data_IF_243480737583
#
_entry.id   IF_243480737583
#
_cell.length_a   1.000
_cell.length_b   1.000
_cell.length_c   1.000
_cell.angle_alpha   90.00
_cell.angle_beta   90.00
_cell.angle_gamma   90.00
#
_symmetry.space_group_name_H-M   'P 1'
#
loop_
_entity.id
_entity.type
_entity.pdbx_description
1 polymer ?
#
# COMPACT_ATOMS: atom_id res chain seq x y z
N UNK A 1 43.97 -26.20 -3.73
CA UNK A 1 44.17 -24.84 -3.38
C UNK A 1 42.64 -24.68 -2.15
N UNK A 2 43.01 -24.37 -1.07
CA UNK A 2 41.90 -23.89 -0.14
C UNK A 2 41.86 -22.48 -0.45
N UNK A 3 40.61 -22.16 -0.86
CA UNK A 3 40.62 -20.30 -0.62
C UNK A 3 39.32 -20.21 0.48
N UNK A 4 39.93 -19.28 0.95
CA UNK A 4 39.54 -18.69 2.02
C UNK A 4 38.95 -17.43 1.86
N UNK A 5 37.18 -17.58 1.67
CA UNK A 5 36.79 -16.45 1.29
C UNK A 5 36.25 -15.54 2.28
N UNK A 6 36.64 -13.98 2.56
CA UNK A 6 36.45 -13.73 3.41
C UNK A 6 34.73 -12.90 3.60
N UNK A 7 34.53 -13.58 5.05
CA UNK A 7 33.33 -13.34 5.37
C UNK A 7 33.30 -11.49 5.27
N UNK A 8 32.35 -10.68 3.73
CA UNK A 8 32.25 -9.37 4.39
C UNK A 8 30.82 -9.14 5.47
N UNK A 9 31.45 -8.00 6.72
CA UNK A 9 30.74 -7.70 7.44
C UNK A 9 29.31 -6.84 7.03
N UNK A 10 28.55 -7.89 6.56
CA UNK A 10 26.76 -7.07 6.04
C UNK A 10 26.22 -7.01 7.56
N UNK A 11 26.23 -5.58 8.28
CA UNK A 11 25.31 -5.24 9.61
C UNK A 11 23.93 -5.25 8.50
N UNK A 12 23.30 -6.22 9.04
CA UNK A 12 21.27 -6.30 8.71
C UNK A 12 20.82 -5.69 10.06
N UNK A 13 20.43 -4.49 9.94
CA UNK A 13 19.55 -3.71 10.93
C UNK A 13 18.27 -4.52 10.68
N UNK A 14 17.87 -5.28 11.35
CA UNK A 14 16.26 -6.24 11.57
C UNK A 14 15.86 -5.43 12.75
N UNK A 15 15.14 -4.37 12.30
CA UNK A 15 14.08 -4.34 13.58
C UNK A 15 12.80 -5.02 13.50
N UNK A 16 13.32 -6.20 14.59
CA UNK A 16 12.35 -7.01 15.15
C UNK A 16 11.34 -6.22 15.61
N UNK A 17 10.15 -6.19 15.58
CA UNK A 17 9.17 -5.38 16.89
C UNK A 17 8.90 -7.09 17.23
N UNK A 18 9.49 -7.43 18.32
CA UNK A 18 9.32 -8.77 18.95
C UNK A 18 8.23 -7.72 20.51
N UNK A 19 6.93 -7.92 19.83
CA UNK A 19 6.14 -7.38 20.61
C UNK A 19 6.14 -8.24 22.40
N UNK A 20 7.23 -8.32 22.89
CA UNK A 20 7.16 -8.76 24.62
C UNK A 20 6.17 -7.91 25.05
N UNK A 21 5.05 -7.76 25.41
CA UNK A 21 4.49 -7.84 26.61
C UNK A 21 5.38 -7.67 28.01
N UNK A 22 6.43 -7.08 27.95
CA UNK A 22 7.47 -6.93 29.13
C UNK A 22 6.73 -5.80 30.15
N UNK A 23 6.18 -6.89 31.11
CA UNK A 23 5.49 -6.34 32.01
C UNK A 23 7.13 -5.64 32.97
N UNK A 24 7.03 -4.23 32.64
CA UNK A 24 7.93 -3.43 33.06
C UNK A 24 8.47 -3.94 34.59
N UNK A 25 9.22 -4.72 35.20
CA UNK A 25 9.73 -4.30 36.44
C UNK A 25 10.00 -3.25 37.21
N UNK A 26 9.17 -2.05 37.33
CA UNK A 26 9.12 -1.26 38.34
C UNK A 26 9.22 -1.87 39.74
N UNK A 27 10.08 -2.48 40.11
CA UNK A 27 10.30 -3.30 41.16
C UNK A 27 11.26 -1.88 41.74
N UNK A 28 10.23 -1.30 43.06
CA UNK A 28 10.87 -0.46 43.53
C UNK A 28 12.13 -0.16 43.65
N UNK A 29 12.63 0.87 42.94
CA UNK A 29 13.91 1.75 43.34
C UNK A 29 13.81 2.06 44.93
N UNK A 30 15.08 1.34 45.53
CA UNK A 30 15.15 2.21 46.94
C UNK A 30 14.44 3.56 47.58
N UNK A 31 13.75 3.23 47.90
CA UNK A 31 12.90 4.28 48.81
C UNK A 31 14.13 5.50 49.63
N UNK A 32 14.88 5.99 49.09
CA UNK A 32 15.77 6.60 50.02
C UNK A 32 15.62 8.12 50.18
N UNK A 33 14.96 8.72 51.31
CA UNK A 33 15.22 10.47 50.94
C UNK A 33 16.45 11.26 51.43
N UNK A 34 16.78 11.78 50.08
CA UNK A 34 18.03 12.74 49.84
C UNK A 34 18.21 13.67 50.83
N UNK A 35 16.82 13.88 51.55
CA UNK A 35 16.17 14.82 52.09
C UNK A 35 16.97 14.58 53.45
N UNK A 36 17.10 13.92 54.00
CA UNK A 36 18.11 13.73 55.26
C UNK A 36 19.19 14.68 55.47
N UNK A 37 18.95 15.32 56.96
CA UNK A 37 20.15 16.04 57.26
C UNK A 37 21.02 15.28 57.57
N UNK A 38 20.92 13.98 58.02
CA UNK A 38 22.25 13.47 58.24
C UNK A 38 23.34 12.92 57.11
N UNK A 39 24.38 13.50 57.41
CA UNK A 39 25.83 13.57 56.23
C UNK A 39 25.49 11.77 55.57
N UNK A 40 25.78 11.16 56.61
CA UNK A 40 25.42 9.82 56.65
C UNK A 40 24.67 8.75 56.02
N UNK A 41 23.78 9.74 56.01
CA UNK A 41 22.13 8.57 55.70
C UNK A 41 21.87 9.07 54.09
N UNK A 42 22.97 10.02 53.72
CA UNK A 42 22.97 10.64 52.31
C UNK A 42 23.88 9.89 51.70
N UNK A 43 24.90 9.82 52.02
CA UNK A 43 26.07 8.83 51.73
C UNK A 43 25.61 7.51 51.54
N UNK A 44 25.02 6.99 52.21
CA UNK A 44 24.24 5.31 52.05
C UNK A 44 23.59 5.39 51.23
N UNK A 45 22.15 6.32 50.83
CA UNK A 45 21.52 6.59 49.90
C UNK A 45 21.95 6.41 48.36
N UNK A 46 23.19 7.76 48.04
CA UNK A 46 23.84 7.48 47.28
C UNK A 46 24.28 6.16 46.54
N UNK A 47 25.02 5.56 47.76
CA UNK A 47 25.92 4.28 47.64
C UNK A 47 24.37 2.97 47.07
N UNK A 48 23.68 3.11 47.69
CA UNK A 48 22.46 2.34 47.48
C UNK A 48 22.05 2.62 46.29
N UNK A 49 21.78 3.62 45.86
CA UNK A 49 21.09 3.92 44.39
C UNK A 49 22.35 3.75 43.07
N UNK A 50 23.65 3.97 43.74
CA UNK A 50 24.65 3.25 42.54
C UNK A 50 24.73 1.88 42.48
N UNK A 51 24.40 1.23 43.59
CA UNK A 51 24.34 -0.31 43.34
C UNK A 51 22.67 -0.78 42.44
N UNK A 52 22.44 -0.08 42.86
CA UNK A 52 21.09 -0.37 41.80
C UNK A 52 20.82 -0.03 40.12
N UNK A 53 21.44 1.04 40.35
CA UNK A 53 21.95 1.39 38.75
C UNK A 53 23.36 -0.04 38.09
N UNK A 54 23.97 -0.10 38.97
CA UNK A 54 24.99 -1.49 38.34
C UNK A 54 24.05 -2.70 38.09
N UNK A 55 23.51 -3.02 38.79
CA UNK A 55 22.60 -3.95 38.58
C UNK A 55 21.74 -4.04 37.68
N UNK A 56 20.62 -2.86 37.53
CA UNK A 56 20.89 -2.39 36.07
C UNK A 56 21.25 -2.68 34.71
N UNK A 57 22.16 -1.87 34.58
CA UNK A 57 23.38 -2.13 33.69
C UNK A 57 23.90 -3.61 33.48
N UNK A 58 24.34 -4.28 34.87
CA UNK A 58 24.77 -5.82 34.24
C UNK A 58 23.64 -7.16 33.88
N UNK A 59 22.28 -6.35 34.01
CA UNK A 59 20.89 -7.29 33.73
C UNK A 59 20.77 -6.65 32.28
N UNK A 60 20.89 -5.42 31.63
CA UNK A 60 21.14 -5.00 30.03
C UNK A 60 22.06 -6.13 29.58
N UNK A 61 23.49 -5.45 29.78
CA UNK A 61 24.51 -6.34 29.23
C UNK A 61 24.08 -7.54 29.09
N UNK A 62 24.08 -8.53 30.21
CA UNK A 62 22.97 -10.02 29.70
C UNK A 62 22.19 -9.97 28.93
N UNK A 63 20.78 -9.44 28.69
CA UNK A 63 19.98 -9.18 27.91
C UNK A 63 20.61 -9.14 26.38
N UNK A 64 21.83 -7.87 26.34
CA UNK A 64 22.08 -7.43 25.40
C UNK A 64 23.26 -8.67 24.77
N UNK A 65 24.13 -9.30 25.30
CA UNK A 65 24.38 -10.50 25.23
C UNK A 65 24.30 -11.77 24.50
N UNK A 66 22.64 -11.96 25.16
CA UNK A 66 21.70 -12.86 24.96
C UNK A 66 21.18 -12.89 23.56
N UNK A 67 20.37 -11.40 23.47
CA UNK A 67 20.24 -11.32 22.22
C UNK A 67 21.32 -11.27 21.06
N UNK A 68 22.65 -10.59 21.09
CA UNK A 68 23.54 -11.18 20.29
C UNK A 68 24.52 -12.48 20.28
N UNK A 69 24.35 -13.11 21.11
CA UNK A 69 24.19 -14.63 20.93
C UNK A 69 24.03 -15.60 19.64
N UNK A 70 25.27 -16.44 19.38
CA UNK A 70 25.12 -16.92 17.52
C UNK A 70 23.83 -17.81 17.75
N UNK A 71 23.47 -18.14 18.82
CA UNK A 71 22.37 -19.35 18.82
C UNK A 71 21.75 -18.39 18.63
N UNK A 72 21.11 -17.45 19.35
CA UNK A 72 19.93 -16.17 19.21
C UNK A 72 19.82 -16.42 17.49
N UNK A 73 20.69 -15.52 17.04
CA UNK A 73 20.37 -15.09 15.57
C UNK A 73 20.08 -15.96 14.83
N UNK A 74 21.30 -17.64 15.27
CA UNK A 74 20.79 -18.86 14.21
C UNK A 74 19.40 -19.06 14.36
N UNK A 75 18.50 -19.03 15.59
CA UNK A 75 17.17 -19.74 15.51
C UNK A 75 16.63 -18.55 14.92
N UNK A 76 16.43 -17.05 15.12
CA UNK A 76 15.63 -16.22 14.58
C UNK A 76 15.39 -16.86 12.90
N UNK A 77 16.92 -16.78 12.47
CA UNK A 77 17.51 -16.96 11.09
C UNK A 77 16.73 -18.22 10.30
N UNK A 78 16.58 -19.27 11.04
CA UNK A 78 16.00 -20.58 10.73
C UNK A 78 14.53 -20.76 11.10
N UNK A 79 13.79 -20.17 11.79
CA UNK A 79 12.61 -19.63 11.93
C UNK A 79 11.87 -18.83 10.72
N UNK A 80 13.16 -17.80 10.39
CA UNK A 80 12.58 -16.98 8.85
C UNK A 80 12.67 -17.80 7.96
N UNK A 81 13.46 -18.93 7.87
CA UNK A 81 13.56 -19.86 6.56
C UNK A 81 12.57 -21.04 6.56
N UNK A 82 11.98 -21.19 7.51
CA UNK A 82 11.02 -22.61 7.62
C UNK A 82 10.00 -22.01 6.70
N UNK A 83 9.65 -20.95 6.27
CA UNK A 83 8.57 -20.96 5.54
C UNK A 83 8.66 -20.11 3.81
N UNK A 84 9.86 -20.24 3.67
CA UNK A 84 10.55 -19.42 2.34
C UNK A 84 9.56 -18.25 2.14
N UNK A 85 10.23 -17.18 2.60
CA UNK A 85 10.01 -15.87 2.83
C UNK A 85 9.55 -15.24 1.23
N UNK A 86 9.22 -14.52 0.96
CA UNK A 86 9.21 -13.66 0.02
C UNK A 86 9.54 -12.08 0.14
N UNK A 87 11.27 -11.54 0.08
CA UNK A 87 11.18 -10.31 0.36
C UNK A 87 11.74 -9.04 -0.97
N UNK A 88 11.69 -8.31 -0.72
CA UNK A 88 11.86 -7.08 -1.51
C UNK A 88 12.78 -6.59 -0.98
N UNK A 89 13.69 -6.26 -1.91
CA UNK A 89 15.39 -5.79 -2.06
C UNK A 89 14.86 -4.74 -3.07
N UNK A 90 15.79 -3.47 -2.41
CA UNK A 90 16.39 -2.10 -3.59
C UNK A 90 17.43 -2.03 -4.59
N UNK A 91 17.80 -3.55 -4.53
CA UNK A 91 19.16 -3.37 -5.42
C UNK A 91 18.77 -4.35 -6.81
N UNK A 92 19.85 -4.25 -7.71
CA UNK A 92 19.51 -4.91 -8.93
C UNK A 92 19.31 -6.00 -9.40
N UNK A 93 20.16 -6.63 -7.88
CA UNK A 93 20.03 -8.40 -8.05
C UNK A 93 20.06 -9.03 -6.57
N UNK A 94 19.39 -10.23 -6.09
CA UNK A 94 18.94 -10.68 -5.11
C UNK A 94 20.55 -11.11 -4.55
N UNK A 95 20.83 -11.04 -3.18
CA UNK A 95 21.92 -11.19 -1.73
C UNK A 95 22.43 -12.65 -2.50
N UNK A 96 23.62 -13.03 -2.55
CA UNK A 96 23.94 -14.38 -1.97
C UNK A 96 22.91 -15.51 -0.90
N UNK A 97 22.71 -16.56 -1.80
CA UNK A 97 21.48 -17.71 -1.02
C UNK A 97 20.23 -17.21 -1.42
N UNK A 98 19.84 -15.89 -2.40
CA UNK A 98 18.64 -15.81 -2.56
C UNK A 98 18.65 -15.36 -4.04
N UNK A 99 17.39 -16.19 -4.74
CA UNK A 99 17.12 -16.23 -6.15
C UNK A 99 15.78 -15.26 -6.40
N UNK A 100 15.65 -14.87 -7.57
CA UNK A 100 14.61 -13.67 -7.96
C UNK A 100 13.25 -14.50 -7.95
N UNK A 101 12.45 -13.99 -7.23
CA UNK A 101 11.01 -14.25 -7.24
C UNK A 101 10.27 -13.69 -8.37
N UNK A 102 10.70 -14.82 -9.40
CA UNK A 102 9.99 -14.55 -11.15
C UNK A 102 8.61 -13.95 -11.10
N UNK A 103 7.58 -14.88 -10.34
CA UNK A 103 6.05 -14.66 -10.56
C UNK A 103 5.89 -13.45 -10.14
N UNK A 104 6.35 -12.36 -9.21
CA UNK A 104 6.26 -11.37 -8.86
C UNK A 104 6.81 -10.00 -9.57
N UNK A 105 7.12 -10.47 -10.56
CA UNK A 105 7.91 -9.68 -12.16
C UNK A 105 6.28 -8.85 -12.39
N UNK A 106 6.76 -7.29 -12.46
CA UNK A 106 5.80 -6.32 -12.49
C UNK A 106 3.98 -6.69 -11.95
N UNK A 107 4.24 -6.72 -10.83
CA UNK A 107 3.45 -7.48 -9.83
C UNK A 107 2.82 -6.75 -9.25
N UNK A 108 1.94 -6.15 -8.69
CA UNK A 108 1.90 -5.73 -7.07
C UNK A 108 1.39 -6.84 -6.36
N UNK A 109 2.00 -6.59 -5.21
CA UNK A 109 1.62 -7.73 -3.93
C UNK A 109 0.61 -7.49 -3.02
N UNK A 110 -0.50 -8.07 -3.09
CA UNK A 110 -1.55 -7.13 -2.35
C UNK A 110 -1.86 -8.95 -1.23
N UNK A 111 -1.80 -7.91 0.22
CA UNK A 111 -1.48 -8.75 1.69
C UNK A 111 -2.67 -9.66 1.55
N UNK A 112 -2.14 -11.37 1.62
CA UNK A 112 -3.56 -12.59 1.94
C UNK A 112 -3.77 -12.42 3.18
N UNK A 113 -5.15 -13.17 3.12
CA UNK A 113 -5.72 -12.76 4.91
C UNK A 113 -7.25 -13.33 4.93
N UNK A 114 -7.63 -13.64 6.09
CA UNK A 114 -9.30 -14.09 6.45
C UNK A 114 -9.74 -12.05 6.52
N UNK A 115 -9.42 -11.49 5.57
CA UNK A 115 -10.45 -10.25 5.86
C UNK A 115 -11.52 -10.04 4.70
N UNK A 116 -12.71 -9.93 5.57
CA UNK A 116 -14.40 -9.85 5.06
C UNK A 116 -14.04 -9.29 3.56
N UNK A 117 -13.17 -8.25 3.16
CA UNK A 117 -12.65 -6.84 2.24
C UNK A 117 -14.20 -6.11 2.10
N UNK A 118 -14.33 -5.99 3.10
CA UNK A 118 -15.64 -4.65 3.11
C UNK A 118 -15.48 -3.29 3.03
N UNK A 119 -16.16 -2.41 2.32
CA UNK A 119 -16.23 -1.17 2.41
C UNK A 119 -16.95 -0.99 4.22
N UNK A 120 -16.88 0.50 4.19
CA UNK A 120 -17.13 1.44 5.52
C UNK A 120 -18.68 0.73 5.86
N UNK A 121 -19.49 0.61 4.25
CA UNK A 121 -20.61 0.11 4.78
C UNK A 121 -20.98 -1.31 4.94
N UNK A 122 -20.06 -1.96 4.80
CA UNK A 122 -20.43 -3.64 4.84
C UNK A 122 -20.52 -4.24 3.53
N UNK A 123 -19.95 -3.41 2.23
CA UNK A 123 -20.06 -4.15 1.05
C UNK A 123 -19.07 -4.34 0.69
N UNK A 124 -19.03 -5.66 0.22
CA UNK A 124 -18.04 -6.38 -0.05
C UNK A 124 -17.80 -5.98 -1.44
N UNK A 125 -15.92 -5.65 -1.31
CA UNK A 125 -14.99 -4.87 -2.47
C UNK A 125 -14.14 -5.73 -3.51
N UNK A 126 -14.34 -6.96 -3.05
CA UNK A 126 -13.53 -7.41 -3.92
C UNK A 126 -14.02 -9.28 -4.03
N UNK A 127 -14.44 -9.74 -5.20
CA UNK A 127 -15.36 -10.92 -5.36
C UNK A 127 -14.23 -12.44 -5.31
N UNK A 128 -12.80 -11.78 -4.75
CA UNK A 128 -11.86 -12.51 -4.65
C UNK A 128 -11.63 -13.25 -3.00
N UNK A 129 -11.58 -14.29 -2.58
CA UNK A 129 -11.30 -14.48 -0.91
C UNK A 129 -9.76 -14.51 -1.30
N UNK A 130 -9.32 -13.85 -0.52
CA UNK A 130 -7.93 -13.35 -0.26
C UNK A 130 -7.67 -14.63 0.30
N UNK A 131 -7.80 -15.33 0.93
CA UNK A 131 -7.28 -16.81 1.09
C UNK A 131 -8.40 -17.74 1.32
N UNK A 132 -8.47 -18.92 0.88
CA UNK A 132 -9.32 -19.68 1.04
C UNK A 132 -9.43 -20.67 2.31
N UNK A 133 -7.92 -21.36 2.21
CA UNK A 133 -7.23 -22.08 2.71
C UNK A 133 -5.37 -22.41 3.24
N UNK A 134 -5.52 -22.28 4.00
CA UNK A 134 -3.61 -22.10 4.86
C UNK A 134 -3.01 -23.61 4.20
N UNK A 135 -3.80 -24.45 3.02
CA UNK A 135 -3.06 -25.66 2.36
C UNK A 135 -3.16 -26.03 0.98
N UNK A 136 -4.25 -24.28 0.48
CA UNK A 136 -4.10 -23.86 -1.08
C UNK A 136 -3.69 -22.58 -1.46
N UNK A 137 -2.21 -22.33 -1.33
CA UNK A 137 -1.44 -20.98 -1.39
C UNK A 137 -1.51 -21.30 -3.24
N UNK A 138 -2.82 -21.44 -3.62
CA UNK A 138 -2.24 -21.05 -5.36
C UNK A 138 -2.38 -19.05 -5.31
N UNK A 139 -1.56 -18.57 -5.62
CA UNK A 139 -1.36 -17.45 -5.60
C UNK A 139 -2.34 -17.00 -6.78
N UNK A 140 -3.61 -16.32 -6.61
CA UNK A 140 -4.85 -15.42 -7.49
C UNK A 140 -3.89 -14.49 -7.89
N UNK A 141 -3.70 -14.49 -9.21
CA UNK A 141 -3.29 -13.33 -9.73
C UNK A 141 -4.55 -12.31 -10.40
N UNK A 142 -4.49 -11.14 -10.91
CA UNK A 142 -5.72 -10.16 -11.52
C UNK A 142 -4.80 -8.95 -11.38
N UNK A 143 -6.00 -8.12 -11.86
CA UNK A 143 -5.68 -6.99 -12.46
C UNK A 143 -5.15 -6.42 -13.86
N UNK A 144 -5.27 -4.83 -14.27
CA UNK A 144 -5.05 -4.79 -15.42
C UNK A 144 -4.37 -3.07 -15.48
N UNK A 145 -3.05 -3.31 -15.98
CA UNK A 145 -1.92 -1.81 -16.02
C UNK A 145 -2.96 -1.02 -16.58
N UNK A 146 -3.94 -1.39 -17.55
CA UNK A 146 -4.71 -0.67 -18.59
C UNK A 146 -5.52 -0.43 -18.52
N UNK A 147 -6.91 0.38 -18.29
CA UNK A 147 -8.00 0.53 -18.64
C UNK A 147 -9.13 1.13 -19.71
N UNK A 148 -9.78 0.16 -20.57
CA UNK A 148 -10.70 1.16 -21.33
C UNK A 148 -11.91 1.09 -21.23
N UNK A 149 -12.42 2.74 -20.79
CA UNK A 149 -13.61 2.82 -20.55
C UNK A 149 -14.94 2.60 -21.65
N UNK A 150 -15.42 1.57 -21.40
CA UNK A 150 -16.89 0.85 -22.14
C UNK A 150 -18.35 1.84 -21.55
N UNK A 151 -19.12 1.65 -22.96
CA UNK A 151 -20.09 3.01 -22.35
C UNK A 151 -21.21 2.38 -21.16
N UNK A 152 -20.89 1.14 -21.04
CA UNK A 152 -21.74 0.03 -19.56
C UNK A 152 -20.65 1.04 -18.48
N UNK A 153 -19.52 1.93 -18.93
CA UNK A 153 -18.92 2.49 -18.14
C UNK A 153 -19.17 4.19 -17.49
N UNK A 154 -19.74 4.77 -18.34
CA UNK A 154 -20.24 6.08 -18.40
C UNK A 154 -21.38 6.17 -17.52
N UNK A 155 -21.37 7.03 -16.85
CA UNK A 155 -22.87 6.85 -15.88
C UNK A 155 -23.97 7.63 -16.73
N UNK A 156 -25.22 6.74 -16.58
CA UNK A 156 -26.22 7.47 -17.63
C UNK A 156 -26.34 8.78 -17.49
N UNK A 157 -26.79 9.69 -17.95
CA UNK A 157 -26.82 11.19 -17.93
C UNK A 157 -28.31 11.30 -17.96
N UNK A 158 -29.52 10.93 -16.53
CA UNK A 158 -30.46 10.89 -17.36
C UNK A 158 -31.08 12.39 -17.75
N UNK A 159 -30.71 13.47 -17.81
CA UNK A 159 -30.99 14.89 -18.05
C UNK A 159 -29.71 15.84 -18.60
N UNK A 160 -29.96 16.23 -19.45
CA UNK A 160 -29.33 17.66 -19.83
C UNK A 160 -30.31 18.52 -19.90
N UNK A 161 -30.35 19.52 -18.46
CA UNK A 161 -31.00 20.93 -18.20
C UNK A 161 -30.39 21.30 -19.43
N UNK A 162 -31.17 21.85 -20.75
CA UNK A 162 -30.73 22.90 -21.65
C UNK A 162 -31.74 23.85 -21.52
N UNK A 163 -31.26 24.66 -20.57
CA UNK A 163 -31.61 26.06 -20.08
C UNK A 163 -31.76 26.56 -21.95
N UNK A 164 -32.83 26.89 -22.48
CA UNK A 164 -32.50 27.97 -23.82
C UNK A 164 -33.20 28.88 -23.07
N UNK A 165 -32.23 30.31 -22.83
CA UNK A 165 -32.86 31.11 -22.35
C UNK A 165 -33.30 31.54 -23.86
N UNK A 166 -34.87 31.60 -23.53
CA UNK A 166 -35.60 32.21 -25.25
C UNK A 166 -35.58 33.79 -24.44
N UNK A 167 -34.64 34.86 -25.13
CA UNK A 167 -34.57 35.60 -24.89
C UNK A 167 -34.41 36.36 -26.36
N UNK A 168 -34.21 35.61 -26.97
CA UNK A 168 -34.45 35.74 -28.53
C UNK A 168 -35.92 35.66 -29.77
N UNK A 169 -36.46 36.40 -29.54
CA UNK A 169 -37.68 36.43 -30.68
C UNK A 169 -37.52 37.28 -31.62
N UNK A 170 -35.86 37.25 -32.31
CA UNK A 170 -35.21 38.11 -33.50
C UNK A 170 -35.33 36.92 -33.99
N UNK A 171 -36.06 36.39 -35.37
CA UNK A 171 -35.85 35.82 -35.93
C UNK A 171 -34.62 36.05 -36.89
N UNK A 172 -34.12 35.38 -36.41
CA UNK A 172 -32.09 35.14 -37.20
C UNK A 172 -32.73 34.80 -38.76
N UNK A 173 -33.15 35.52 -39.44
CA UNK A 173 -32.53 35.26 -41.30
C UNK A 173 -31.61 35.34 -41.80
N UNK A 174 -30.31 35.74 -41.19
CA UNK A 174 -28.84 35.81 -41.63
C UNK A 174 -28.29 34.72 -41.10
N UNK A 175 -28.00 33.56 -40.87
CA UNK A 175 -26.94 32.59 -41.16
C UNK A 175 -25.94 32.49 -41.97
N UNK A 176 -25.11 33.72 -41.69
CA UNK A 176 -23.91 33.79 -42.51
C UNK A 176 -23.23 32.68 -42.46
N UNK A 177 -22.66 31.36 -43.47
CA UNK A 177 -22.01 30.39 -43.37
C UNK A 177 -20.38 30.66 -42.99
N UNK A 178 -20.46 30.42 -41.99
CA UNK A 178 -18.97 30.46 -41.27
C UNK A 178 -17.59 29.59 -42.64
N UNK A 179 -17.63 30.34 -43.33
CA UNK A 179 -16.48 29.61 -44.57
C UNK A 179 -14.94 29.51 -43.77
N UNK A 180 -14.89 28.35 -42.74
CA UNK A 180 -13.87 28.55 -42.34
C UNK A 180 -13.76 27.14 -41.66
N UNK A 181 -12.92 25.51 -41.63
CA UNK A 181 -12.86 24.36 -41.45
C UNK A 181 -12.82 24.81 -39.36
N UNK A 182 -14.02 24.38 -39.08
CA UNK A 182 -13.47 24.76 -37.59
C UNK A 182 -14.86 24.47 -36.75
N UNK A 183 -16.03 24.98 -37.45
CA UNK A 183 -17.30 25.03 -36.57
C UNK A 183 -18.08 23.78 -36.65
N UNK A 184 -18.26 22.96 -35.40
CA UNK A 184 -19.23 21.90 -35.51
C UNK A 184 -20.77 22.61 -35.91
N UNK A 185 -21.02 22.15 -36.70
CA UNK A 185 -22.81 22.32 -37.41
C UNK A 185 -23.47 21.35 -36.09
N UNK A 186 -24.14 22.71 -34.95
CA UNK A 186 -25.11 22.04 -34.31
C UNK A 186 -26.24 22.40 -35.43
N UNK A 187 -26.72 21.34 -36.12
CA UNK A 187 -27.66 21.55 -37.19
C UNK A 187 -28.58 21.48 -35.77
N UNK A 188 -29.46 22.78 -35.77
CA UNK A 188 -30.53 23.17 -35.24
C UNK A 188 -31.84 23.00 -36.41
N UNK A 189 -31.76 22.12 -36.66
CA UNK A 189 -33.17 21.44 -37.33
C UNK A 189 -34.22 22.44 -37.00
N UNK A 190 -34.32 23.63 -37.32
CA UNK A 190 -35.46 24.84 -36.98
C UNK A 190 -36.30 24.35 -38.68
N UNK A 191 -37.15 23.25 -38.52
CA UNK A 191 -38.02 22.93 -39.30
C UNK A 191 -39.41 23.79 -39.30
N UNK A 192 -39.34 25.15 -40.03
CA UNK A 192 -40.35 25.79 -40.27
C UNK A 192 -41.37 24.81 -41.59
N UNK A 193 -42.13 24.90 -40.81
CA UNK A 193 -43.36 24.53 -41.72
C UNK A 193 -43.74 22.98 -41.78
N UNK A 194 -43.82 22.07 -41.35
CA UNK A 194 -44.47 20.75 -41.22
C UNK A 194 -44.90 20.48 -39.56
N UNK A 195 -46.19 20.16 -39.62
CA UNK A 195 -47.09 20.08 -38.51
C UNK A 195 -47.20 18.44 -38.80
N UNK A 196 -45.34 17.67 -38.27
CA UNK A 196 -45.24 16.39 -38.15
C UNK A 196 -44.88 16.24 -37.26
N UNK A 197 -45.26 15.06 -36.47
CA UNK A 197 -45.18 14.57 -35.03
C UNK A 197 -44.23 14.51 -35.16
N UNK A 198 -42.62 15.62 -34.07
CA UNK A 198 -41.57 15.19 -33.74
C UNK A 198 -41.64 14.72 -32.87
N UNK A 199 -41.61 13.19 -32.57
CA UNK A 199 -41.67 12.45 -31.47
C UNK A 199 -40.29 12.54 -30.63
N UNK A 200 -40.57 13.22 -29.96
CA UNK A 200 -39.43 13.64 -28.60
C UNK A 200 -38.29 12.40 -28.27
N UNK A 201 -37.64 11.82 -29.30
CA UNK A 201 -36.87 11.42 -29.78
C UNK A 201 -35.63 12.41 -29.19
N UNK A 202 -35.27 12.29 -28.45
CA UNK A 202 -34.13 14.00 -27.62
C UNK A 202 -33.21 13.54 -27.91
N UNK A 203 -32.41 14.36 -28.85
CA UNK A 203 -30.55 14.48 -29.43
C UNK A 203 -29.68 13.64 -27.75
N UNK A 204 -29.95 12.59 -28.49
CA UNK A 204 -28.74 11.77 -27.85
C UNK A 204 -26.99 11.98 -28.41
N UNK A 205 -26.75 12.40 -27.29
CA UNK A 205 -25.17 13.26 -27.46
C UNK A 205 -24.01 12.01 -27.46
N UNK A 206 -24.22 11.28 -28.71
CA UNK A 206 -23.25 9.67 -28.26
C UNK A 206 -22.06 9.97 -28.09
N UNK A 207 -21.25 9.80 -26.89
CA UNK A 207 -20.24 10.05 -26.58
C UNK A 207 -19.48 9.05 -26.60
N UNK A 208 -18.60 8.86 -27.42
CA UNK A 208 -17.86 7.83 -27.74
C UNK A 208 -17.67 7.61 -26.81
N UNK A 209 -17.53 5.84 -26.73
CA UNK A 209 -17.10 5.04 -25.76
C UNK A 209 -15.51 5.27 -25.29
N UNK A 210 -14.94 5.64 -24.38
CA UNK A 210 -13.27 6.21 -24.55
C UNK A 210 -12.47 5.27 -25.51
N UNK A 211 -12.26 5.33 -26.69
CA UNK A 211 -11.20 5.12 -27.63
C UNK A 211 -9.52 5.01 -26.94
N UNK A 212 -9.58 5.44 -25.98
CA UNK A 212 -8.15 5.86 -25.44
C UNK A 212 -7.70 5.14 -24.29
N UNK A 213 -6.91 4.04 -23.81
CA UNK A 213 -6.62 3.24 -22.64
C UNK A 213 -6.20 4.28 -21.99
N UNK A 214 -6.57 4.00 -20.45
CA UNK A 214 -6.09 5.27 -19.54
C UNK A 214 -5.04 4.27 -18.75
N UNK A 215 -4.07 4.99 -17.99
CA UNK A 215 -3.16 3.91 -17.05
C UNK A 215 -4.01 3.53 -15.68
N UNK A 216 -4.11 2.61 -15.27
CA UNK A 216 -4.84 1.75 -14.18
C UNK A 216 -3.87 1.75 -12.98
N UNK A 217 -2.07 1.77 -13.40
CA UNK A 217 -1.40 2.50 -12.20
C UNK A 217 -1.30 3.16 -10.73
N UNK A 218 -2.01 2.77 -9.73
CA UNK A 218 -1.43 3.88 -9.11
C UNK A 218 0.36 4.25 -8.47
N UNK A 219 0.70 5.27 -8.39
CA UNK A 219 2.15 5.74 -7.96
C UNK A 219 2.63 4.62 -6.84
N UNK A 220 3.74 3.74 -7.44
CA UNK A 220 4.68 2.69 -7.13
C UNK A 220 6.03 3.08 -7.52
N UNK A 221 6.47 2.32 -6.36
CA UNK A 221 8.50 2.09 -6.24
C UNK A 221 8.52 0.43 -7.20
N UNK A 222 9.50 0.21 -8.07
CA UNK A 222 9.92 -0.93 -8.35
C UNK A 222 11.05 -1.90 -7.61
N UNK A 223 10.94 -2.77 -6.64
CA UNK A 223 11.49 -3.19 -5.93
C UNK A 223 11.93 -4.78 -6.41
N UNK A 224 12.90 -4.92 -6.26
CA UNK A 224 13.27 -6.96 -6.67
C UNK A 224 13.12 -8.05 -5.23
N UNK A 225 12.11 -8.51 -6.02
CA UNK A 225 10.91 -9.56 -4.94
C UNK A 225 12.49 -10.65 -5.38
N UNK A 226 12.76 -11.43 -4.18
CA UNK A 226 13.87 -12.90 -3.88
C UNK A 226 12.87 -13.33 -2.72
N UNK A 227 13.33 -14.90 -3.18
CA UNK A 227 13.01 -16.08 -2.52
C UNK A 227 14.66 -16.88 -1.62
N UNK A 228 14.64 -17.39 -0.79
CA UNK A 228 15.86 -17.99 -0.34
C UNK A 228 16.03 -19.17 -1.58
N UNK A 229 17.14 -19.22 -1.80
CA UNK A 229 17.37 -20.73 -3.18
C UNK A 229 17.08 -21.96 -2.31
N UNK A 230 16.36 -23.10 -3.08
CA UNK A 230 15.68 -23.84 -2.38
C UNK A 230 16.93 -25.27 -2.65
N UNK A 231 17.73 -25.31 -1.68
CA UNK A 231 18.58 -26.53 -1.55
C UNK A 231 18.16 -27.47 -1.86
#
# INVERSE_FOLDING_TARGET
MKRFATIGWFAFSVILFASTTQSSPAQDAPDCHMDSPNFSTRILCIQQHFNYLQEQVDSLNEQLTDLTSEDSIRYAAESFITHAPIVAFSGLSCPPGWELFEDAGGRFIVGAGPHPNLSASGTQLSRYDVVRSATDFRYETGGEEWIMLTADNIPQIESHIIGVQSGFSERITDVQPCIGTGCSQIDAITDGSREGQHTDEGFRILSNAGTIPHDNMPPYIALLWCTPENE
#
